data_IF_414553110731
#
_entry.id   IF_414553110731
#
_cell.length_a   1.000
_cell.length_b   1.000
_cell.length_c   1.000
_cell.angle_alpha   90.00
_cell.angle_beta   90.00
_cell.angle_gamma   90.00
#
_symmetry.space_group_name_H-M   'P 1'
#
loop_
_entity.id
_entity.type
_entity.pdbx_description
1 polymer ?
#
# COMPACT_ATOMS: atom_id res chain seq x y z
N UNK A 1 -13.67 15.37 -25.68
CA UNK A 1 -13.68 14.91 -26.90
C UNK A 1 -14.21 13.55 -26.25
N UNK A 2 -14.92 13.06 -26.83
CA UNK A 2 -15.23 12.05 -27.12
C UNK A 2 -14.90 10.40 -26.48
N UNK A 3 -15.28 9.63 -25.50
CA UNK A 3 -15.31 8.93 -24.92
C UNK A 3 -15.45 7.41 -25.87
N UNK A 4 -15.52 7.66 -26.87
CA UNK A 4 -16.10 6.59 -28.09
C UNK A 4 -14.37 6.01 -28.46
N UNK A 5 -13.67 6.35 -28.72
CA UNK A 5 -12.60 6.09 -28.79
C UNK A 5 -12.17 4.45 -28.35
N UNK A 6 -12.15 4.83 -26.69
CA UNK A 6 -11.86 3.81 -26.52
C UNK A 6 -12.46 2.31 -26.11
N UNK A 7 -13.73 2.38 -26.34
CA UNK A 7 -14.87 1.77 -26.47
C UNK A 7 -14.53 0.75 -27.43
N UNK A 8 -14.65 1.51 -28.97
CA UNK A 8 -13.92 0.87 -30.33
C UNK A 8 -12.85 0.37 -30.48
N UNK A 9 -11.85 0.61 -29.48
CA UNK A 9 -10.67 -0.17 -29.39
C UNK A 9 -10.62 -1.20 -29.18
N UNK A 10 -11.44 -1.15 -27.66
CA UNK A 10 -11.64 -2.80 -27.18
C UNK A 10 -11.95 -3.79 -27.60
N UNK A 11 -13.50 -3.35 -28.29
CA UNK A 11 -14.35 -4.06 -29.25
C UNK A 11 -13.94 -4.25 -30.91
N UNK A 12 -12.41 -3.88 -31.34
CA UNK A 12 -11.90 -3.72 -32.69
C UNK A 12 -10.82 -4.75 -31.79
N UNK A 13 -10.23 -4.60 -31.09
CA UNK A 13 -8.64 -5.39 -31.08
C UNK A 13 -8.65 -6.63 -30.31
N UNK A 14 -9.85 -6.71 -29.41
CA UNK A 14 -9.64 -7.58 -28.02
C UNK A 14 -9.10 -7.16 -27.18
N UNK A 15 -8.46 -7.41 -26.77
CA UNK A 15 -7.76 -8.09 -25.21
C UNK A 15 -6.04 -7.63 -25.45
N UNK A 16 -5.66 -7.73 -26.48
CA UNK A 16 -3.94 -7.97 -26.72
C UNK A 16 -3.52 -7.14 -26.83
N UNK A 17 -4.62 -5.71 -27.25
CA UNK A 17 -3.53 -4.19 -26.42
C UNK A 17 -3.47 -3.90 -25.19
N UNK A 18 -4.19 -4.34 -24.23
CA UNK A 18 -4.59 -4.61 -22.62
C UNK A 18 -3.00 -5.70 -22.36
N UNK A 19 -2.92 -7.07 -22.80
CA UNK A 19 -1.74 -7.59 -22.57
C UNK A 19 -0.46 -7.07 -22.76
N UNK A 20 -0.74 -6.68 -24.05
CA UNK A 20 0.92 -5.76 -24.65
C UNK A 20 1.63 -4.74 -23.41
N UNK A 21 -0.03 -3.88 -23.06
CA UNK A 21 0.79 -3.00 -22.24
C UNK A 21 0.82 -3.49 -20.72
N UNK A 22 0.05 -4.66 -20.28
CA UNK A 22 0.90 -5.46 -19.34
C UNK A 22 2.50 -5.80 -18.99
N UNK A 23 2.44 -6.44 -20.39
CA UNK A 23 3.95 -6.77 -20.22
C UNK A 23 4.67 -5.56 -20.65
N UNK A 24 4.97 -4.59 -21.37
CA UNK A 24 5.67 -3.98 -21.83
C UNK A 24 5.45 -2.66 -20.72
N UNK A 25 4.61 -2.57 -19.80
CA UNK A 25 4.75 -0.90 -19.21
C UNK A 25 5.18 -1.19 -17.81
N UNK A 26 6.17 -0.56 -16.94
CA UNK A 26 6.54 -1.21 -16.02
C UNK A 26 5.93 -1.01 -14.89
N UNK A 27 6.02 -1.81 -13.75
CA UNK A 27 4.87 -1.35 -12.26
C UNK A 27 5.35 0.04 -11.71
N UNK A 28 4.61 0.54 -11.10
CA UNK A 28 4.92 1.59 -9.91
C UNK A 28 5.08 0.47 -8.63
N UNK A 29 5.74 1.63 -7.40
CA UNK A 29 5.73 1.26 -6.35
C UNK A 29 4.57 1.15 -5.75
N UNK A 30 4.35 -0.06 -4.76
CA UNK A 30 3.28 -0.50 -4.04
C UNK A 30 3.16 1.43 -2.34
N UNK A 31 4.69 1.56 -2.66
CA UNK A 31 4.73 2.94 -1.42
C UNK A 31 3.96 3.90 -1.96
N UNK A 32 3.68 4.14 -3.35
CA UNK A 32 3.67 5.49 -4.09
C UNK A 32 2.00 5.18 -4.48
N UNK A 33 0.92 5.03 -3.74
CA UNK A 33 -0.12 5.21 -4.11
C UNK A 33 -0.68 6.30 -5.50
N UNK A 34 -0.83 6.14 -6.49
CA UNK A 34 -1.52 6.92 -7.83
C UNK A 34 -2.29 8.02 -7.07
N UNK A 35 -2.97 9.13 -7.66
CA UNK A 35 -3.90 10.36 -7.78
C UNK A 35 -4.98 9.53 -8.35
N UNK A 36 -5.13 8.64 -9.41
CA UNK A 36 -6.13 8.42 -9.88
C UNK A 36 -6.70 7.04 -8.89
N UNK A 37 -6.39 6.65 -7.68
CA UNK A 37 -6.77 5.94 -6.94
C UNK A 37 -6.73 6.40 -5.16
N UNK A 38 -6.33 7.53 -5.42
CA UNK A 38 -7.04 7.97 -3.80
C UNK A 38 -7.36 9.88 -4.07
N UNK A 39 -7.63 10.03 -5.45
CA UNK A 39 -8.67 11.47 -5.54
C UNK A 39 -9.62 11.02 -6.58
N UNK A 40 -9.31 10.46 -7.50
CA UNK A 40 -9.81 9.68 -8.48
C UNK A 40 -10.72 8.67 -8.70
N UNK A 41 -10.89 7.67 -7.60
CA UNK A 41 -11.11 6.10 -7.51
C UNK A 41 -13.08 6.67 -8.01
N UNK A 42 -13.71 6.22 -8.55
CA UNK A 42 -14.68 6.35 -8.66
C UNK A 42 -15.35 7.57 -9.11
N UNK A 43 -14.65 8.60 -9.66
CA UNK A 43 -15.16 9.93 -9.11
C UNK A 43 -14.99 10.53 -8.18
N UNK A 44 -15.08 10.12 -6.84
CA UNK A 44 -15.21 10.66 -6.00
C UNK A 44 -14.43 10.10 -4.41
N UNK A 45 -13.89 8.93 -4.47
CA UNK A 45 -12.86 7.75 -3.16
C UNK A 45 -11.62 8.19 -3.24
N UNK A 46 -11.06 7.54 -1.91
CA UNK A 46 -10.28 7.13 -1.91
C UNK A 46 -9.53 5.78 -1.36
N UNK A 47 -8.76 5.14 -2.30
CA UNK A 47 -8.13 3.90 -1.93
C UNK A 47 -7.93 3.65 -0.91
N UNK A 48 -6.53 4.48 -0.57
CA UNK A 48 -6.13 4.11 0.60
C UNK A 48 -6.73 4.35 1.66
N UNK A 49 -7.30 5.40 1.97
CA UNK A 49 -8.75 6.03 3.30
C UNK A 49 -9.29 4.63 3.30
N UNK A 50 -9.77 4.25 2.46
CA UNK A 50 -10.91 3.02 2.23
C UNK A 50 -10.31 1.92 2.91
N UNK A 51 -8.56 1.43 2.53
CA UNK A 51 -8.87 0.44 3.10
C UNK A 51 -8.10 0.45 4.62
N UNK A 52 -7.90 1.49 5.09
CA UNK A 52 -7.38 2.17 6.42
C UNK A 52 -8.66 1.90 6.95
N UNK A 53 -10.19 2.16 6.90
CA UNK A 53 -11.24 1.75 7.64
C UNK A 53 -11.96 0.66 7.26
N UNK A 54 -11.30 -0.10 6.11
CA UNK A 54 -11.61 -1.37 5.99
C UNK A 54 -10.97 -2.45 7.26
N UNK A 55 -9.56 -2.40 7.41
CA UNK A 55 -8.82 -2.97 8.44
C UNK A 55 -9.17 -3.08 9.96
N UNK A 56 -9.87 -1.20 10.00
CA UNK A 56 -11.00 -0.95 11.29
C UNK A 56 -11.98 -1.80 11.58
N UNK A 57 -12.90 -1.82 10.47
CA UNK A 57 -14.22 -2.55 10.10
C UNK A 57 -14.02 -3.89 11.03
N UNK A 58 -13.05 -4.45 10.03
CA UNK A 58 -12.89 -6.26 10.18
C UNK A 58 -12.24 -6.29 11.62
N UNK A 59 -11.67 -5.02 12.20
CA UNK A 59 -10.85 -5.79 13.38
C UNK A 59 -9.26 -6.14 13.53
N UNK A 60 -8.95 -5.63 11.95
CA UNK A 60 -7.18 -5.83 11.76
C UNK A 60 -6.57 -5.72 13.28
N UNK A 61 -5.80 -6.15 13.55
CA UNK A 61 -4.81 -5.84 14.40
C UNK A 61 -3.98 -4.41 14.08
N UNK A 62 -2.83 -3.76 14.88
CA UNK A 62 -2.41 -3.04 14.85
C UNK A 62 -0.92 -3.14 14.42
N UNK A 63 -0.83 -2.61 13.23
CA UNK A 63 0.61 -3.05 12.73
C UNK A 63 1.91 -3.76 13.85
N UNK A 64 2.11 -2.96 14.86
CA UNK A 64 3.08 -3.21 15.91
C UNK A 64 2.89 -4.56 15.98
N UNK A 65 1.51 -5.23 16.20
CA UNK A 65 1.15 -6.61 16.63
C UNK A 65 1.66 -7.77 15.51
N UNK A 66 1.33 -7.13 14.44
CA UNK A 66 2.19 -7.74 13.05
C UNK A 66 3.61 -8.12 13.08
N UNK A 67 4.22 -6.92 13.85
CA UNK A 67 5.71 -6.86 13.60
C UNK A 67 6.35 -8.18 14.83
N UNK A 68 5.45 -8.11 16.15
CA UNK A 68 5.78 -9.31 17.03
C UNK A 68 5.33 -10.51 16.45
N UNK A 69 4.27 -10.75 15.87
CA UNK A 69 4.04 -12.27 14.96
C UNK A 69 5.11 -12.63 13.95
N UNK A 70 5.71 -11.55 13.65
CA UNK A 70 7.13 -11.78 12.40
C UNK A 70 7.78 -11.83 12.88
N UNK A 71 8.26 -11.75 14.22
CA UNK A 71 9.41 -12.14 15.10
C UNK A 71 10.17 -10.78 14.61
N UNK A 72 10.33 -9.52 14.43
CA UNK A 72 10.45 -8.29 14.19
C UNK A 72 10.05 -7.09 15.36
N UNK A 73 11.36 -6.71 15.84
CA UNK A 73 11.28 -5.73 17.16
C UNK A 73 9.88 -4.92 17.24
N UNK A 74 9.08 -5.12 18.25
CA UNK A 74 8.07 -4.19 18.68
C UNK A 74 8.41 -3.02 18.74
N UNK A 75 7.85 -1.64 17.81
CA UNK A 75 8.46 -0.41 18.20
C UNK A 75 8.00 0.29 19.08
N UNK A 76 8.57 1.43 19.93
CA UNK A 76 8.28 1.87 21.03
C UNK A 76 8.14 3.72 20.72
N UNK A 77 8.62 4.02 19.32
CA UNK A 77 8.73 5.46 19.48
C UNK A 77 8.48 5.23 17.83
N UNK A 78 7.87 6.36 17.39
CA UNK A 78 7.87 6.80 16.14
C UNK A 78 9.13 6.52 14.97
N UNK A 79 10.32 7.34 16.00
CA UNK A 79 12.09 7.93 15.39
C UNK A 79 12.25 6.45 15.49
N UNK A 80 12.00 5.27 15.95
CA UNK A 80 13.18 4.07 16.52
C UNK A 80 12.42 3.54 15.08
N UNK A 81 11.87 3.64 14.12
CA UNK A 81 11.46 2.58 12.65
C UNK A 81 11.93 2.41 11.95
N UNK A 82 12.99 1.66 11.94
CA UNK A 82 14.76 1.07 11.13
C UNK A 82 14.03 0.86 9.69
N UNK A 83 12.66 0.63 9.26
CA UNK A 83 12.07 0.20 7.57
C UNK A 83 11.49 0.97 7.09
N UNK A 84 11.45 2.27 7.56
CA UNK A 84 10.92 3.22 7.60
C UNK A 84 12.06 4.49 6.97
N UNK A 85 12.58 4.63 5.38
CA UNK A 85 13.90 5.40 6.11
C UNK A 85 13.77 7.07 6.02
N UNK A 86 12.74 7.82 5.46
CA UNK A 86 12.56 9.20 5.64
C UNK A 86 12.23 9.39 6.36
N UNK A 87 12.92 10.41 7.86
CA UNK A 87 12.32 11.13 8.95
C UNK A 87 11.14 11.84 8.87
N UNK A 88 11.28 12.61 7.72
CA UNK A 88 10.23 13.39 7.42
C UNK A 88 8.46 12.49 7.31
N UNK A 89 8.82 10.90 7.19
CA UNK A 89 7.69 10.05 6.93
C UNK A 89 7.45 9.59 8.41
N UNK A 90 8.10 9.51 9.24
CA UNK A 90 7.99 9.34 10.81
C UNK A 90 7.39 10.11 11.34
N UNK A 91 7.67 11.41 11.69
CA UNK A 91 7.44 12.80 11.94
C UNK A 91 5.48 13.11 11.17
N UNK A 92 5.60 12.98 9.75
CA UNK A 92 4.20 12.55 9.25
C UNK A 92 3.20 11.30 10.28
N UNK A 93 3.33 10.26 10.51
CA UNK A 93 3.12 9.47 11.18
C UNK A 93 2.54 9.95 12.42
N UNK A 94 3.88 10.13 13.34
CA UNK A 94 3.56 10.92 14.95
C UNK A 94 2.69 12.02 14.89
N UNK A 95 2.44 12.78 13.80
CA UNK A 95 1.11 13.43 14.36
C UNK A 95 -0.26 13.31 13.73
N UNK A 96 -0.06 11.86 13.28
CA UNK A 96 -1.35 11.68 12.79
C UNK A 96 -2.09 10.48 13.67
N UNK A 97 -1.04 9.53 14.39
CA UNK A 97 -1.11 8.86 15.35
C UNK A 97 -0.87 9.14 16.89
N UNK A 98 -2.01 8.68 17.59
CA UNK A 98 -1.28 8.98 19.26
C UNK A 98 -0.62 8.29 19.66
N UNK A 99 -0.37 7.01 19.95
CA UNK A 99 0.95 6.32 19.96
C UNK A 99 1.15 4.91 18.33
N UNK A 100 2.29 4.69 18.67
CA UNK A 100 3.21 4.00 17.66
C UNK A 100 2.19 2.91 17.80
N UNK A 101 1.43 1.96 18.75
CA UNK A 101 0.95 0.75 18.79
C UNK A 101 -0.15 1.15 18.43
N UNK A 102 -1.35 2.39 17.86
CA UNK A 102 -2.36 2.22 16.78
C UNK A 102 -2.43 2.35 15.37
N UNK A 103 -0.87 2.36 14.97
CA UNK A 103 -0.64 2.28 13.53
C UNK A 103 -1.02 1.23 12.60
N UNK A 104 -2.47 1.59 11.43
CA UNK A 104 -3.54 0.43 10.90
C UNK A 104 -1.67 -0.04 10.24
N UNK A 105 -2.32 -1.17 10.15
CA UNK A 105 -1.27 -2.61 9.40
C UNK A 105 -0.68 -2.49 7.95
N UNK A 106 -2.35 -1.84 7.47
CA UNK A 106 -2.24 -1.36 5.79
C UNK A 106 -1.15 0.22 5.79
N UNK A 107 -1.23 0.98 6.86
CA UNK A 107 0.24 2.23 6.69
C UNK A 107 1.64 1.40 7.14
N UNK A 108 1.38 1.26 8.24
CA UNK A 108 2.55 -0.01 8.47
C UNK A 108 3.64 -0.68 7.12
N UNK A 109 2.66 -1.60 6.73
CA UNK A 109 3.59 -2.19 5.55
C UNK A 109 3.66 -1.69 4.64
N UNK A 110 2.58 -0.02 4.05
CA UNK A 110 3.49 0.45 3.08
C UNK A 110 4.22 1.62 3.37
N UNK A 111 4.77 1.63 4.26
CA UNK A 111 5.49 2.71 4.82
C UNK A 111 7.10 2.38 4.74
N UNK A 112 6.87 0.82 4.79
CA UNK A 112 8.45 0.11 5.24
C UNK A 112 8.96 -0.22 3.36
N UNK A 113 10.14 0.03 3.76
CA UNK A 113 11.38 -0.25 2.24
C UNK A 113 11.18 -1.57 1.89
N UNK A 114 10.90 -1.93 0.23
CA UNK A 114 11.11 -2.99 0.30
C UNK A 114 12.34 -3.75 0.66
N UNK A 115 12.42 -5.46 0.70
CA UNK A 115 13.75 -5.96 1.12
C UNK A 115 14.08 -6.13 -0.08
N UNK A 116 15.31 -6.28 0.10
CA UNK A 116 15.89 -6.92 -1.35
C UNK A 116 15.44 -7.87 -2.30
N UNK A 117 14.78 -7.45 -3.75
CA UNK A 117 14.56 -8.73 -4.82
C UNK A 117 12.80 -8.84 -4.14
N UNK A 118 12.26 -7.80 -3.65
CA UNK A 118 10.75 -7.82 -3.12
C UNK A 118 10.39 -6.25 -3.29
N UNK A 119 8.70 -6.51 -3.60
CA UNK A 119 7.95 -4.96 -3.92
C UNK A 119 7.64 -4.64 -2.62
N UNK A 120 7.81 -5.50 -1.06
CA UNK A 120 6.99 -5.84 0.08
C UNK A 120 7.89 -5.38 1.15
N UNK A 121 7.98 -4.72 2.19
CA UNK A 121 8.52 -4.36 3.08
C UNK A 121 8.65 -5.84 3.92
N UNK A 122 9.14 -6.34 5.35
CA UNK A 122 9.40 -7.20 6.03
C UNK A 122 7.99 -7.46 6.41
N UNK A 123 7.42 -6.83 7.50
CA UNK A 123 6.04 -7.27 7.57
C UNK A 123 5.50 -7.88 6.85
N UNK A 124 4.83 -7.44 5.56
CA UNK A 124 4.19 -8.03 4.66
C UNK A 124 4.95 -8.77 3.66
N UNK A 125 5.95 -8.97 3.73
CA UNK A 125 6.59 -10.32 3.22
C UNK A 125 6.34 -11.31 3.69
N UNK A 126 6.69 -11.49 5.08
CA UNK A 126 5.84 -12.38 6.58
C UNK A 126 4.88 -12.84 6.05
N UNK A 127 3.53 -11.55 6.34
CA UNK A 127 2.24 -12.28 6.43
C UNK A 127 2.25 -12.91 5.18
N UNK A 128 2.72 -12.46 3.90
CA UNK A 128 2.03 -13.23 2.19
C UNK A 128 2.97 -14.26 2.24
N UNK A 129 4.33 -14.62 2.64
CA UNK A 129 4.92 -15.52 2.56
C UNK A 129 3.88 -16.34 4.07
N UNK A 130 3.66 -16.61 4.62
CA UNK A 130 3.11 -17.46 6.18
C UNK A 130 1.37 -18.10 5.08
N UNK A 131 1.09 -17.25 4.32
CA UNK A 131 -0.61 -17.44 3.57
C UNK A 131 -0.07 -18.27 2.47
N UNK A 132 0.86 -18.11 1.82
CA UNK A 132 1.06 -18.78 0.18
C UNK A 132 2.31 -20.30 0.49
#
# INVERSE_FOLDING_TARGET
VSNAGSVDLIVRTGTDQLIRGMMAVPTKKPQRLAPAVTEELFDVSDMGSINIQRGRDQGVRPYNDYRDICGLKRLTSFQDWPEVLEPEVKNRVAALYASIDDVDLYVGGLLEAPVDGSMVGPTFTCIIADQF
#
